data_IF_962507984812
#
_entry.id   IF_962507984812
#
_cell.length_a   1.000
_cell.length_b   1.000
_cell.length_c   1.000
_cell.angle_alpha   90.00
_cell.angle_beta   90.00
_cell.angle_gamma   90.00
#
_symmetry.space_group_name_H-M   'P 1'
#
loop_
_entity.id
_entity.type
_entity.pdbx_description
1 polymer ?
#
# COMPACT_ATOMS: atom_id res chain seq x y z
N UNK A 1 -5.59 6.08 16.88
CA UNK A 1 -3.71 5.91 15.92
C UNK A 1 -3.41 7.20 16.60
N UNK A 2 -3.91 8.14 15.58
CA UNK A 2 -3.21 9.62 15.61
C UNK A 2 -2.73 10.31 17.40
N UNK A 3 -3.68 9.73 18.17
CA UNK A 3 -3.86 10.05 19.38
C UNK A 3 -2.36 9.39 19.63
N UNK A 4 -1.94 8.25 19.52
CA UNK A 4 -0.70 7.33 20.29
C UNK A 4 0.23 7.77 19.78
N UNK A 5 0.19 8.01 18.19
CA UNK A 5 1.44 9.11 17.82
C UNK A 5 1.65 10.39 18.35
N UNK A 6 0.86 10.95 18.60
CA UNK A 6 0.82 12.49 19.51
C UNK A 6 1.88 11.96 20.79
N UNK A 7 1.29 11.17 21.60
CA UNK A 7 1.68 10.55 22.92
C UNK A 7 3.44 10.41 22.51
N UNK A 8 3.77 9.48 21.80
CA UNK A 8 5.17 9.23 20.95
C UNK A 8 5.84 10.50 21.03
N UNK A 9 5.47 11.49 20.15
CA UNK A 9 5.81 12.98 19.43
C UNK A 9 6.40 13.51 20.86
N UNK A 10 5.23 13.25 21.75
CA UNK A 10 5.23 14.56 23.33
C UNK A 10 6.37 13.90 24.29
N UNK A 11 7.03 12.61 24.01
CA UNK A 11 8.32 11.89 24.72
C UNK A 11 8.88 12.42 24.24
N UNK A 12 9.07 12.92 23.14
CA UNK A 12 10.53 13.68 22.54
C UNK A 12 11.61 12.52 22.22
N UNK A 13 11.30 11.84 22.17
CA UNK A 13 12.58 10.29 21.90
C UNK A 13 12.89 10.23 20.63
N UNK A 14 13.37 10.90 19.79
CA UNK A 14 13.68 11.39 17.84
C UNK A 14 13.74 9.57 17.69
N UNK A 15 14.21 8.48 18.54
CA UNK A 15 14.88 6.69 17.93
C UNK A 15 13.66 6.09 17.90
N UNK A 16 12.85 6.32 19.17
CA UNK A 16 11.48 5.88 19.28
C UNK A 16 10.77 5.93 17.71
N UNK A 17 10.61 7.60 17.54
CA UNK A 17 9.35 8.52 16.66
C UNK A 17 9.57 7.52 15.43
N UNK A 18 10.96 7.53 14.95
CA UNK A 18 11.77 6.89 13.46
C UNK A 18 11.21 5.64 14.13
N UNK A 19 12.05 4.69 14.75
CA UNK A 19 11.67 3.33 14.94
C UNK A 19 10.18 3.18 14.42
N UNK A 20 9.10 3.29 15.22
CA UNK A 20 7.80 3.31 15.03
C UNK A 20 7.33 4.13 13.87
N UNK A 21 7.66 4.80 13.22
CA UNK A 21 7.47 5.53 11.74
C UNK A 21 7.97 4.06 10.66
N UNK A 22 9.43 3.29 10.97
CA UNK A 22 9.74 2.54 10.01
C UNK A 22 8.48 1.62 10.32
N UNK A 23 8.38 0.88 11.51
CA UNK A 23 7.36 -0.21 11.46
C UNK A 23 5.88 -0.34 11.32
N UNK A 24 5.72 1.14 11.47
CA UNK A 24 4.17 1.68 10.73
C UNK A 24 4.06 1.58 9.55
N UNK A 25 5.15 1.95 8.78
CA UNK A 25 5.27 1.86 7.46
C UNK A 25 5.44 0.97 6.66
N UNK A 26 6.69 0.01 7.26
CA UNK A 26 6.46 -1.52 6.82
C UNK A 26 5.12 -2.41 6.79
N UNK A 27 4.53 -1.92 8.05
CA UNK A 27 3.18 -2.87 8.29
C UNK A 27 2.27 -2.78 7.62
N UNK A 28 2.14 -1.10 7.18
CA UNK A 28 1.06 -0.64 5.75
C UNK A 28 0.93 -1.30 4.88
N UNK A 29 2.71 -1.65 4.05
CA UNK A 29 3.35 -1.51 3.03
C UNK A 29 2.61 -3.16 3.00
N UNK A 30 3.52 -4.18 3.58
CA UNK A 30 3.07 -5.08 3.97
C UNK A 30 1.54 -5.75 3.27
N UNK A 31 0.47 -5.13 4.22
CA UNK A 31 -0.75 -5.44 4.78
C UNK A 31 -1.24 -5.14 2.96
N UNK A 32 -1.16 -4.27 2.54
CA UNK A 32 -1.48 -3.38 1.20
C UNK A 32 -0.88 -4.32 -0.11
N UNK A 33 0.26 -4.71 0.05
CA UNK A 33 0.82 -5.68 -1.10
C UNK A 33 0.12 -7.32 -0.78
N UNK A 34 -0.54 -7.66 0.39
CA UNK A 34 -1.52 -9.08 0.41
C UNK A 34 -2.68 -9.10 -0.31
N UNK A 35 -3.42 -7.43 0.10
CA UNK A 35 -4.91 -7.02 -0.24
C UNK A 35 -4.75 -6.81 -1.85
N UNK A 36 -3.54 -6.16 -2.36
CA UNK A 36 -3.66 -5.71 -3.71
C UNK A 36 -3.31 -7.40 -4.39
N UNK A 37 -2.63 -8.33 -4.15
CA UNK A 37 -2.32 -9.15 -4.73
C UNK A 37 -3.85 -9.93 -4.73
N UNK A 38 -4.09 -10.28 -3.63
CA UNK A 38 -5.56 -10.80 -3.30
C UNK A 38 -6.37 -9.93 -4.24
N UNK A 39 -6.78 -9.23 -4.54
CA UNK A 39 -7.66 -7.88 -4.98
C UNK A 39 -7.07 -7.82 -7.06
N UNK A 40 -5.95 -8.35 -7.65
CA UNK A 40 -5.52 -8.78 -8.62
C UNK A 40 -5.84 -10.34 -9.07
N UNK A 41 -5.70 -11.12 -8.14
CA UNK A 41 -6.05 -12.49 -8.65
C UNK A 41 -7.39 -12.97 -8.55
N UNK A 42 -8.16 -12.11 -7.39
CA UNK A 42 -9.73 -13.06 -7.43
C UNK A 42 -10.68 -11.80 -8.04
N UNK A 43 -10.25 -10.57 -8.48
CA UNK A 43 -11.93 -9.58 -8.52
C UNK A 43 -12.61 -10.17 -9.75
N UNK A 44 -11.67 -10.95 -10.81
CA UNK A 44 -12.22 -10.95 -12.17
C UNK A 44 -13.54 -12.27 -11.86
N UNK A 45 -12.77 -13.00 -11.07
CA UNK A 45 -13.39 -14.51 -10.99
C UNK A 45 -14.92 -13.98 -10.25
N UNK A 46 -14.31 -13.21 -8.95
CA UNK A 46 -15.72 -12.27 -8.36
C UNK A 46 -16.78 -11.59 -9.04
N UNK A 47 -16.44 -11.09 -9.85
CA UNK A 47 -17.10 -10.22 -10.65
C UNK A 47 -17.72 -10.81 -11.71
N UNK A 48 -17.09 -11.83 -12.47
CA UNK A 48 -17.67 -12.37 -13.31
C UNK A 48 -19.04 -13.61 -12.37
N UNK A 49 -19.00 -13.67 -11.38
CA UNK A 49 -19.80 -14.68 -10.72
C UNK A 49 -21.35 -13.71 -10.33
N UNK A 50 -20.72 -12.74 -9.82
CA UNK A 50 -21.65 -11.43 -9.02
C UNK A 50 -22.01 -10.89 -9.61
N UNK A 51 -22.07 -10.47 -10.82
CA UNK A 51 -22.62 -9.23 -11.84
C UNK A 51 -22.98 -10.01 -12.80
N UNK A 52 -21.72 -10.14 -14.09
CA UNK A 52 -21.48 -10.88 -14.80
C UNK A 52 -20.65 -10.19 -15.42
N UNK A 53 -20.29 -10.85 -17.03
CA UNK A 53 -19.19 -10.49 -17.35
C UNK A 53 -18.88 -9.22 -17.95
N UNK A 54 -20.07 -8.66 -18.29
CA UNK A 54 -20.31 -7.68 -19.20
C UNK A 54 -19.93 -6.20 -18.03
N UNK A 55 -19.77 -6.58 -16.71
CA UNK A 55 -19.00 -5.50 -15.74
C UNK A 55 -17.56 -5.68 -15.30
N UNK A 56 -17.30 -6.32 -15.98
CA UNK A 56 -15.51 -6.66 -15.88
C UNK A 56 -15.28 -5.10 -16.70
N UNK A 57 -13.88 -4.40 -16.12
CA UNK A 57 -13.01 -3.22 -16.71
C UNK A 57 -12.25 -4.25 -17.19
N UNK A 58 -11.84 -2.96 -18.15
CA UNK A 58 -10.34 -3.35 -18.89
C UNK A 58 -9.03 -3.55 -18.85
N UNK A 59 -8.50 -4.68 -18.93
CA UNK A 59 -7.02 -4.94 -17.99
C UNK A 59 -6.24 -3.67 -17.65
N UNK A 60 -6.32 -2.58 -18.64
CA UNK A 60 -5.39 -1.63 -17.91
C UNK A 60 -6.51 -0.39 -16.87
N UNK A 61 -7.33 -0.62 -16.86
CA UNK A 61 -8.30 0.30 -15.77
C UNK A 61 -8.40 -0.49 -14.42
N UNK A 62 -8.30 -1.80 -14.83
CA UNK A 62 -8.44 -2.74 -13.70
C UNK A 62 -6.78 -2.68 -12.90
N UNK A 63 -5.69 -2.77 -14.00
CA UNK A 63 -4.30 -3.10 -13.00
C UNK A 63 -4.23 -1.22 -12.42
N UNK A 64 -4.54 -0.40 -13.05
CA UNK A 64 -4.47 1.17 -12.37
C UNK A 64 -5.23 1.60 -10.90
N UNK A 65 -6.18 0.43 -11.30
CA UNK A 65 -7.20 0.53 -10.48
C UNK A 65 -6.55 -0.56 -8.54
N UNK A 66 -6.07 -1.31 -8.90
CA UNK A 66 -4.99 -2.14 -8.24
C UNK A 66 -3.85 -1.16 -7.54
N UNK A 67 -3.11 -0.54 -8.51
CA UNK A 67 -2.41 0.71 -8.11
C UNK A 67 -2.29 1.63 -7.48
N UNK A 68 -3.77 2.29 -7.80
CA UNK A 68 -4.45 3.48 -6.92
C UNK A 68 -5.39 2.52 -5.41
N UNK A 69 -5.69 1.85 -5.32
CA UNK A 69 -5.73 1.05 -3.99
C UNK A 69 -4.51 0.99 -3.30
N UNK A 70 -3.45 0.39 -3.32
CA UNK A 70 -1.79 0.18 -2.65
C UNK A 70 -1.43 1.82 -2.60
N UNK A 71 -1.89 2.71 -3.25
CA UNK A 71 -1.20 4.18 -2.96
C UNK A 71 -2.13 4.37 -2.16
N UNK A 72 -3.12 4.67 -2.18
CA UNK A 72 -4.39 4.96 -1.16
C UNK A 72 -4.30 4.37 0.32
N UNK A 73 -3.55 2.75 0.40
CA UNK A 73 -3.48 2.36 1.57
C UNK A 73 -2.27 2.26 2.21
N UNK A 74 -1.02 3.20 1.46
CA UNK A 74 0.37 3.19 1.56
C UNK A 74 0.74 4.81 2.08
N UNK A 75 -0.55 5.57 2.34
CA UNK A 75 -0.02 7.25 2.90
C UNK A 75 0.03 7.43 4.14
N UNK A 76 1.42 6.54 4.95
CA UNK A 76 1.53 7.07 6.10
C UNK A 76 2.20 8.09 6.75
N UNK A 77 2.63 8.96 5.68
CA UNK A 77 3.67 10.03 6.07
C UNK A 77 2.23 11.18 6.63
N UNK A 78 0.72 11.15 6.50
CA UNK A 78 -0.42 11.90 6.99
C UNK A 78 -0.38 11.90 7.98
N UNK A 79 -0.50 10.69 8.84
CA UNK A 79 -0.93 10.74 9.96
C UNK A 79 0.38 11.18 11.08
N UNK A 80 1.37 10.84 10.90
CA UNK A 80 2.68 11.86 11.08
C UNK A 80 2.77 13.24 10.89
N UNK A 81 2.45 13.94 10.09
CA UNK A 81 2.25 15.39 9.51
C UNK A 81 0.94 15.79 10.73
N UNK A 82 -0.08 15.47 10.60
CA UNK A 82 -0.92 15.98 11.25
C UNK A 82 -0.33 15.26 12.79
N UNK A 83 0.02 14.73 13.65
CA UNK A 83 0.50 14.52 14.85
C UNK A 83 1.70 15.08 15.32
N UNK A 84 2.88 15.77 14.53
CA UNK A 84 3.68 16.64 14.35
C UNK A 84 3.24 18.30 14.74
N UNK A 85 2.29 18.73 14.21
CA UNK A 85 1.01 19.59 14.08
C UNK A 85 1.42 20.44 12.92
N UNK A 86 2.45 19.88 12.18
CA UNK A 86 2.47 20.41 10.81
C UNK A 86 1.50 20.66 9.97
N UNK A 87 0.81 21.86 10.86
CA UNK A 87 -0.43 22.22 9.64
C UNK A 87 -0.01 23.05 8.67
N UNK A 88 0.80 24.10 8.49
CA UNK A 88 1.48 24.94 7.17
C UNK A 88 1.62 24.16 5.77
N UNK A 89 1.34 22.81 5.70
CA UNK A 89 1.00 21.69 4.33
C UNK A 89 -0.36 21.81 4.10
N UNK A 90 -1.16 22.85 4.12
CA UNK A 90 -2.60 22.87 3.79
C UNK A 90 -2.49 23.51 1.94
N UNK A 91 -1.64 23.85 2.05
CA UNK A 91 -1.41 24.28 0.37
C UNK A 91 -1.55 22.70 -0.41
N UNK A 92 -0.69 21.46 0.12
CA UNK A 92 -0.75 20.15 -0.52
C UNK A 92 -1.81 19.35 -0.73
N UNK A 93 -3.26 19.52 -0.14
CA UNK A 93 -4.36 18.76 -0.31
C UNK A 93 -5.37 19.68 -2.02
N UNK A 94 -4.58 21.31 -1.41
CA UNK A 94 -5.47 21.78 -2.52
C UNK A 94 -4.54 21.97 -3.74
N UNK A 95 -3.00 21.50 -4.01
CA UNK A 95 -2.42 21.32 -5.26
C UNK A 95 -2.70 20.04 -5.60
N UNK A 96 -2.51 18.84 -4.80
CA UNK A 96 -3.46 17.66 -4.76
C UNK A 96 -4.82 17.80 -5.39
N UNK A 97 -5.29 18.42 -5.35
CA UNK A 97 -7.12 18.72 -6.04
C UNK A 97 -6.83 18.63 -7.19
N UNK A 98 -6.31 20.20 -7.51
CA UNK A 98 -6.27 20.97 -8.85
C UNK A 98 -5.52 19.89 -9.58
N UNK A 99 -4.64 19.30 -9.35
CA UNK A 99 -3.42 18.19 -10.34
C UNK A 99 -4.55 17.22 -10.96
N UNK A 100 -5.01 16.32 -9.55
CA UNK A 100 -6.08 15.77 -9.88
C UNK A 100 -7.08 15.60 -10.41
N UNK A 101 -7.62 16.94 -10.47
CA UNK A 101 -8.89 16.96 -11.79
C UNK A 101 -8.34 17.84 -12.61
N UNK A 102 -7.00 18.35 -13.20
CA UNK A 102 -6.62 18.46 -14.36
C UNK A 102 -6.21 17.65 -15.06
N UNK A 103 -5.19 17.00 -14.31
CA UNK A 103 -4.91 14.98 -15.10
C UNK A 103 -5.72 14.42 -15.62
N UNK A 104 -6.83 14.01 -14.66
CA UNK A 104 -7.83 13.45 -14.73
C UNK A 104 -8.93 13.90 -16.09
N UNK A 105 -9.17 15.31 -16.21
CA UNK A 105 -9.83 15.53 -17.21
C UNK A 105 -9.31 15.25 -18.45
N UNK A 106 -7.73 15.81 -18.64
CA UNK A 106 -7.18 15.67 -19.44
C UNK A 106 -6.67 14.62 -20.05
N UNK A 107 -6.17 13.51 -19.66
CA UNK A 107 -5.92 11.89 -19.78
C UNK A 107 -7.18 11.59 -19.96
N UNK A 108 -8.50 11.50 -19.17
CA UNK A 108 -9.94 11.07 -19.44
C UNK A 108 -10.35 11.21 -21.07
N UNK A 109 -9.93 12.20 -21.53
CA UNK A 109 -10.46 12.85 -22.87
C UNK A 109 -10.14 11.66 -23.75
N UNK A 110 -8.56 11.42 -23.45
CA UNK A 110 -7.22 10.86 -24.54
C UNK A 110 -7.84 8.96 -24.12
N UNK A 111 -7.89 8.35 -23.07
CA UNK A 111 -7.74 7.57 -22.42
C UNK A 111 -8.85 6.68 -21.69
N UNK A 112 -10.06 7.79 -21.72
CA UNK A 112 -11.27 7.17 -21.25
C UNK A 112 -11.14 7.12 -19.60
N UNK A 113 -11.71 5.65 -19.19
CA UNK A 113 -11.34 5.61 -17.58
C UNK A 113 -10.18 5.45 -16.53
N UNK A 114 -9.24 4.78 -18.15
CA UNK A 114 -7.82 4.51 -17.91
C UNK A 114 -6.72 5.97 -17.24
N UNK A 115 -7.82 6.92 -17.98
CA UNK A 115 -6.94 8.15 -18.29
C UNK A 115 -7.35 8.94 -17.10
N UNK A 116 -8.56 8.92 -16.43
CA UNK A 116 -9.12 9.53 -15.40
C UNK A 116 -8.34 8.47 -14.19
N UNK A 117 -8.42 7.55 -14.22
CA UNK A 117 -7.27 6.73 -13.12
C UNK A 117 -5.83 6.95 -12.94
N UNK A 118 -5.49 6.90 -14.31
CA UNK A 118 -3.82 7.32 -14.21
C UNK A 118 -3.70 8.75 -13.59
N UNK A 119 -4.80 9.76 -13.83
CA UNK A 119 -4.39 10.61 -13.85
C UNK A 119 -4.56 11.27 -12.15
N UNK A 120 -5.36 10.36 -11.38
CA UNK A 120 -5.36 10.33 -10.27
C UNK A 120 -3.97 9.85 -9.64
N UNK A 121 -3.38 8.92 -10.24
CA UNK A 121 -2.23 8.19 -9.73
C UNK A 121 -1.01 9.02 -9.68
N UNK A 122 -1.16 9.64 -10.71
CA UNK A 122 -0.20 10.40 -10.93
C UNK A 122 0.01 11.79 -10.21
N UNK A 123 -1.32 12.66 -9.74
CA UNK A 123 -1.47 13.36 -8.70
C UNK A 123 -0.96 13.24 -7.13
N UNK A 124 -1.27 11.72 -6.94
CA UNK A 124 -0.92 11.51 -5.64
C UNK A 124 0.40 10.82 -5.82
N UNK A 125 1.22 10.13 -6.44
CA UNK A 125 2.77 9.94 -6.80
C UNK A 125 3.48 11.44 -6.67
N UNK A 126 3.29 12.24 -6.85
CA UNK A 126 3.45 14.00 -6.71
C UNK A 126 3.47 14.14 -5.19
N UNK A 127 2.17 14.31 -4.60
CA UNK A 127 2.34 14.93 -3.55
C UNK A 127 2.17 14.05 -2.37
N UNK A 128 1.97 12.28 -2.18
CA UNK A 128 1.75 11.77 -1.12
C UNK A 128 3.41 10.83 -1.14
N UNK A 129 3.86 10.92 -2.08
CA UNK A 129 5.20 10.08 -2.21
C UNK A 129 6.99 10.95 -2.80
N UNK A 130 6.24 12.74 -2.98
CA UNK A 130 7.12 13.40 -3.04
C UNK A 130 6.76 14.49 -2.10
N UNK A 131 6.60 15.11 -1.82
CA UNK A 131 5.98 16.73 -0.80
C UNK A 131 6.24 16.23 0.23
N UNK A 132 4.63 15.09 0.54
CA UNK A 132 4.64 14.85 2.28
C UNK A 132 5.79 14.42 2.49
N UNK A 133 6.07 13.14 2.27
CA UNK A 133 7.66 12.56 2.59
C UNK A 133 8.65 13.63 2.81
N UNK A 134 9.10 14.60 2.02
CA UNK A 134 10.16 15.06 1.92
C UNK A 134 9.87 16.50 2.95
N UNK A 135 8.83 16.93 3.33
CA UNK A 135 8.10 17.89 4.54
C UNK A 135 8.30 17.71 5.42
N UNK A 136 7.82 16.22 5.84
CA UNK A 136 7.85 15.38 7.07
C UNK A 136 9.08 15.54 7.48
N UNK A 137 10.27 15.08 6.57
CA UNK A 137 11.69 14.20 6.73
C UNK A 137 12.11 15.82 7.12
N UNK A 138 11.94 17.13 6.68
CA UNK A 138 12.47 18.07 6.75
C UNK A 138 12.07 18.82 7.79
N UNK A 139 10.71 18.84 8.19
CA UNK A 139 10.12 19.70 9.14
C UNK A 139 9.66 18.80 10.79
N UNK A 140 9.26 17.79 10.19
CA UNK A 140 9.39 17.11 11.33
C UNK A 140 10.23 15.75 12.22
N UNK A 141 10.50 15.34 11.32
CA UNK A 141 12.04 14.59 11.75
C UNK A 141 13.67 15.27 11.86
N UNK A 142 13.52 16.47 11.09
CA UNK A 142 14.92 16.69 10.95
C UNK A 142 15.97 16.11 10.42
N UNK A 143 15.86 15.23 9.14
CA UNK A 143 16.45 13.98 8.57
C UNK A 143 16.51 14.08 7.19
N UNK A 144 17.45 13.73 6.54
CA UNK A 144 17.87 14.22 5.03
C UNK A 144 17.06 13.10 4.54
N UNK A 145 16.32 13.41 3.37
CA UNK A 145 14.72 13.22 2.54
C UNK A 145 15.57 11.40 1.95
N UNK A 146 16.97 11.23 1.21
CA UNK A 146 17.38 10.71 0.89
C UNK A 146 17.32 8.57 1.73
N UNK A 147 16.99 9.05 3.02
CA UNK A 147 17.02 8.27 3.68
C UNK A 147 15.35 6.97 3.94
N UNK A 148 14.52 8.36 3.80
CA UNK A 148 13.19 7.81 3.45
C UNK A 148 13.23 7.20 2.01
N UNK A 149 14.08 7.86 1.05
CA UNK A 149 13.67 7.43 -0.62
C UNK A 149 14.50 5.60 -0.69
N UNK A 150 15.62 5.68 0.11
CA UNK A 150 16.36 4.36 0.13
C UNK A 150 15.20 3.05 1.26
N UNK A 151 14.69 4.15 2.15
CA UNK A 151 13.79 2.77 2.55
C UNK A 151 12.95 2.61 1.92
N UNK A 152 12.03 3.61 1.20
CA UNK A 152 10.59 2.97 0.54
C UNK A 152 10.93 2.23 -0.81
N UNK A 153 12.39 2.05 -1.49
CA UNK A 153 13.38 1.67 -2.44
C UNK A 153 13.05 0.50 -1.97
N UNK A 154 13.74 -0.09 -0.44
CA UNK A 154 13.82 -1.37 -0.15
C UNK A 154 11.99 -2.17 0.09
N UNK A 155 11.70 -1.57 0.70
CA UNK A 155 10.07 -2.15 1.40
C UNK A 155 9.54 -2.40 -0.69
N UNK A 156 9.65 -1.60 -1.58
CA UNK A 156 8.93 -1.92 -2.92
C UNK A 156 9.73 -2.76 -3.50
N UNK A 157 11.06 -3.34 -3.65
CA UNK A 157 11.80 -4.39 -3.42
C UNK A 157 11.61 -5.61 -3.38
N UNK A 158 10.79 -5.60 -2.07
CA UNK A 158 10.67 -6.87 -1.40
C UNK A 158 9.05 -7.38 -1.57
N UNK A 159 8.52 -6.08 -2.07
CA UNK A 159 6.77 -6.76 -2.38
C UNK A 159 6.82 -7.17 -3.89
N UNK A 160 8.24 -6.34 -4.77
CA UNK A 160 8.35 -6.94 -6.08
C UNK A 160 8.66 -8.76 -5.78
N UNK A 161 9.67 -8.40 -5.07
CA UNK A 161 9.83 -10.24 -4.94
C UNK A 161 8.71 -11.17 -4.42
N UNK A 162 8.19 -10.92 -3.09
CA UNK A 162 6.90 -11.51 -2.88
C UNK A 162 6.34 -11.34 -3.84
N UNK A 163 5.54 -10.86 -4.68
CA UNK A 163 5.19 -10.60 -5.89
C UNK A 163 5.07 -11.94 -7.01
N UNK A 164 6.59 -11.61 -7.29
CA UNK A 164 7.47 -12.50 -8.53
C UNK A 164 7.28 -13.92 -7.71
N UNK A 165 7.91 -14.33 -6.87
CA UNK A 165 8.02 -15.01 -6.04
C UNK A 165 6.39 -16.18 -5.83
N UNK A 166 5.57 -15.15 -5.62
CA UNK A 166 4.00 -15.70 -5.19
C UNK A 166 3.39 -15.95 -6.94
N UNK A 167 3.57 -15.78 -7.62
CA UNK A 167 3.42 -15.50 -9.12
C UNK A 167 3.70 -16.69 -9.63
N UNK A 168 5.22 -16.92 -9.60
CA UNK A 168 5.53 -18.35 -10.44
C UNK A 168 5.28 -19.26 -9.41
N UNK A 169 5.07 -19.55 -8.56
CA UNK A 169 4.39 -20.59 -7.57
C UNK A 169 2.96 -20.50 -8.14
N UNK A 170 2.24 -19.50 -8.74
CA UNK A 170 0.89 -20.11 -8.97
C UNK A 170 0.93 -20.35 -10.49
N UNK A 171 1.50 -19.61 -11.59
CA UNK A 171 1.88 -20.57 -12.71
C UNK A 171 2.41 -21.84 -12.66
N UNK A 172 3.27 -22.73 -11.49
CA UNK A 172 4.05 -24.15 -11.86
C UNK A 172 2.89 -24.66 -11.21
N UNK A 173 1.89 -24.50 -10.01
CA UNK A 173 1.64 -25.28 -8.70
C UNK A 173 -0.04 -25.35 -9.26
N UNK A 174 -0.38 -23.84 -9.71
CA UNK A 174 -2.26 -23.81 -9.79
C UNK A 174 -2.33 -23.41 -11.27
N UNK A 175 -1.70 -24.60 -12.33
CA UNK A 175 -2.65 -24.35 -13.53
C UNK A 175 -4.01 -24.25 -13.75
N UNK A 176 -4.85 -23.21 -14.36
CA UNK A 176 -5.98 -23.31 -14.98
C UNK A 176 -7.50 -24.15 -13.75
N UNK A 177 -7.13 -23.78 -13.00
CA UNK A 177 -8.09 -23.82 -11.98
C UNK A 177 -9.22 -22.42 -12.32
N UNK A 178 -10.38 -22.88 -13.07
CA UNK A 178 -11.29 -22.35 -13.26
C UNK A 178 -12.82 -22.08 -12.42
N UNK A 179 -12.78 -21.45 -11.87
CA UNK A 179 -13.69 -21.26 -10.54
C UNK A 179 -15.36 -21.17 -11.09
N UNK A 180 -15.66 -22.44 -11.30
CA UNK A 180 -16.98 -23.11 -11.51
C UNK A 180 -18.27 -22.11 -11.29
N UNK A 181 -17.94 -22.38 -9.30
CA UNK A 181 -18.76 -21.60 -8.74
C UNK A 181 -18.73 -20.73 -7.13
N UNK A 182 -19.16 -20.50 -6.41
CA UNK A 182 -18.44 -19.80 -5.34
C UNK A 182 -18.08 -20.59 -4.05
N UNK A 183 -17.65 -21.87 -4.12
CA UNK A 183 -17.13 -22.43 -2.92
C UNK A 183 -15.48 -22.82 -3.56
N UNK A 184 -16.04 -23.22 -4.83
CA UNK A 184 -14.69 -23.15 -5.55
C UNK A 184 -14.03 -21.87 -5.34
N UNK A 185 -14.55 -20.84 -5.82
CA UNK A 185 -13.58 -19.31 -5.50
C UNK A 185 -13.44 -18.92 -4.06
N UNK A 186 -13.84 -19.65 -3.06
CA UNK A 186 -13.99 -19.65 -1.27
C UNK A 186 -12.21 -19.89 -1.35
N UNK A 187 -12.28 -21.67 -1.79
CA UNK A 187 -11.53 -21.83 -1.33
C UNK A 187 -10.26 -21.56 -2.23
N UNK A 188 -10.24 -21.34 -3.67
CA UNK A 188 -9.39 -20.44 -4.11
C UNK A 188 -8.75 -19.14 -3.41
N UNK A 189 -9.46 -18.41 -3.14
CA UNK A 189 -9.57 -17.42 -2.37
C UNK A 189 -8.18 -17.45 -0.94
N UNK A 190 -8.89 -18.56 -0.35
CA UNK A 190 -8.14 -18.86 0.91
C UNK A 190 -6.49 -19.37 0.71
N UNK A 191 -6.57 -19.83 -0.45
CA UNK A 191 -5.57 -20.57 -1.00
C UNK A 191 -4.75 -19.49 -1.23
N UNK A 192 -4.70 -18.44 -2.24
CA UNK A 192 -4.39 -16.96 -2.86
C UNK A 192 -3.80 -16.04 -1.49
N UNK A 193 -4.77 -16.21 -0.46
CA UNK A 193 -4.21 -15.16 0.82
C UNK A 193 -3.68 -16.17 1.29
N UNK A 194 -3.46 -17.32 2.21
CA UNK A 194 -2.75 -17.90 2.46
C UNK A 194 -1.00 -18.05 1.90
N UNK A 195 -1.42 -18.41 0.95
CA UNK A 195 0.17 -18.74 0.14
C UNK A 195 1.40 -17.47 -0.43
N UNK A 196 0.50 -16.18 -0.80
CA UNK A 196 0.99 -14.72 -0.69
C UNK A 196 1.34 -13.96 0.47
N UNK A 197 0.51 -14.79 1.25
CA UNK A 197 0.64 -13.98 2.76
C UNK A 197 1.68 -14.55 3.18
N UNK A 198 1.82 -15.94 3.39
CA UNK A 198 3.52 -16.69 4.00
C UNK A 198 4.40 -16.15 2.93
N UNK A 199 4.37 -16.41 2.24
CA UNK A 199 5.65 -15.91 1.21
C UNK A 199 6.24 -14.47 1.64
N UNK A 200 4.99 -12.89 1.71
CA UNK A 200 5.11 -11.98 2.07
C UNK A 200 5.94 -11.54 3.19
N UNK A 201 4.94 -12.60 3.75
CA UNK A 201 5.31 -12.73 5.63
C UNK A 201 6.74 -12.65 5.47
N UNK A 202 7.26 -13.84 5.23
CA UNK A 202 9.16 -14.67 4.99
C UNK A 202 9.71 -13.69 4.48
N UNK A 203 9.51 -13.35 4.02
CA UNK A 203 10.45 -12.31 2.47
C UNK A 203 10.57 -11.07 3.83
N UNK A 204 9.11 -10.36 4.24
CA UNK A 204 9.64 -9.02 5.06
C UNK A 204 10.33 -9.28 6.37
N UNK A 205 9.78 -10.52 6.81
CA UNK A 205 10.84 -11.21 7.95
C UNK A 205 11.89 -11.25 8.29
N UNK A 206 12.55 -11.87 7.08
CA UNK A 206 14.01 -12.33 6.66
C UNK A 206 14.63 -10.42 6.80
N UNK A 207 13.95 -9.83 5.87
CA UNK A 207 15.05 -8.75 4.97
C UNK A 207 14.82 -7.18 5.47
N UNK A 208 13.52 -7.44 6.60
CA UNK A 208 13.36 -6.17 7.14
C UNK A 208 13.19 -6.14 8.91
N UNK A 209 14.06 -5.35 9.53
CA UNK A 209 14.26 -5.29 10.99
C UNK A 209 13.14 -4.56 11.62
N UNK A 210 12.72 -3.87 10.63
CA UNK A 210 11.36 -2.89 11.61
C UNK A 210 10.04 -4.03 11.38
N UNK A 211 9.82 -4.54 10.35
CA UNK A 211 8.76 -5.78 10.36
C UNK A 211 8.63 -6.93 11.24
N UNK A 212 10.24 -7.10 11.50
CA UNK A 212 10.50 -8.12 12.87
C UNK A 212 10.26 -7.38 14.46
N UNK A 213 10.10 -6.51 14.27
CA UNK A 213 9.93 -5.61 15.45
C UNK A 213 8.39 -5.35 15.82
N UNK A 214 7.80 -5.37 14.76
CA UNK A 214 6.70 -4.94 14.64
C UNK A 214 5.78 -6.48 14.96
N UNK A 215 6.34 -7.71 14.40
CA UNK A 215 5.33 -9.00 14.65
C UNK A 215 5.97 -9.17 16.05
N UNK A 216 7.56 -8.88 16.59
CA UNK A 216 7.24 -9.33 18.36
C UNK A 216 6.26 -8.61 19.16
N UNK A 217 6.29 -7.27 19.01
CA UNK A 217 5.09 -6.76 19.65
C UNK A 217 3.68 -6.85 19.65
N UNK A 218 3.74 -7.23 18.26
CA UNK A 218 1.78 -7.60 18.02
C UNK A 218 1.90 -9.10 19.02
N UNK A 219 2.79 -9.84 18.90
CA UNK A 219 2.51 -11.24 19.48
C UNK A 219 2.70 -10.84 21.50
N UNK A 220 3.71 -10.02 21.19
CA UNK A 220 3.68 -9.48 22.58
C UNK A 220 2.49 -9.28 23.47
N UNK A 221 1.92 -8.10 22.90
CA UNK A 221 0.25 -7.73 23.23
C UNK A 221 -0.90 -8.53 23.16
N UNK A 222 -0.69 -9.47 22.28
CA UNK A 222 -1.75 -10.90 21.99
C UNK A 222 -1.22 -11.84 23.46
N UNK A 223 -0.04 -11.93 23.84
CA UNK A 223 -0.21 -12.60 25.23
C UNK A 223 -0.34 -12.10 26.09
N UNK A 224 -0.36 -10.33 26.52
CA UNK A 224 -0.70 -9.71 27.43
C UNK A 224 -2.38 -9.85 27.66
N UNK A 225 -3.51 -11.06 27.42
CA UNK A 225 -4.38 -11.01 28.15
C UNK A 225 -4.41 -12.29 29.13
#
# INVERSE_FOLDING_TARGET
MNASIGNLIAEGNKDKILSFFREYTVSRYWLASVICFCLFHLSHSFISFWVGQDYLLDSTSFVLLVIYAFIAMTRTNDSFIVAYGLFQDVYAPVVEAILNLGLSVVLGYYYGLAGIIGGVIISLLFIAYGWKPYFLYSCGFKLPFKGYILYISKILLMIIGAYGISQCFFMYVWQGVLCENIGQWIIHSLCVLSIHGIISLCVFFLFDKAFRSFIYRFFYLLNRK
#
